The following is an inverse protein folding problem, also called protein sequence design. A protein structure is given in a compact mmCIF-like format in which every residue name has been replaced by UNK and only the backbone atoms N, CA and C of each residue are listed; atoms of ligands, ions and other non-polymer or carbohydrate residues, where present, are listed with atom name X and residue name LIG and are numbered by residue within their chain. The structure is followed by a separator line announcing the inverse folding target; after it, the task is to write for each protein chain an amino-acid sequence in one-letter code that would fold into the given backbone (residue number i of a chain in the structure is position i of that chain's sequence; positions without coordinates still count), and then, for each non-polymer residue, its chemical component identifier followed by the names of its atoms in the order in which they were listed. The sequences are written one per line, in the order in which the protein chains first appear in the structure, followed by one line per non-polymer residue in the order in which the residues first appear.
data_IF_397515882729
#
_entry.id   IF_397515882729
#
_cell.length_a   1.000
_cell.length_b   1.000
_cell.length_c   1.000
_cell.angle_alpha   90.00
_cell.angle_beta   90.00
_cell.angle_gamma   90.00
#
_symmetry.space_group_name_H-M   'P 1'
#
loop_
_entity.id
_entity.type
_entity.pdbx_description
1 polymer ?
#
# COMPACT_ATOMS: atom_id res chain seq x y z
N UNK A 1 -78.36 47.67 -40.76
CA UNK A 1 -78.31 45.91 -41.17
C UNK A 1 -77.35 45.59 -40.98
N UNK A 2 -77.34 44.81 -40.13
CA UNK A 2 -77.27 43.03 -39.92
C UNK A 2 -75.21 42.86 -39.83
N UNK A 3 -75.35 42.32 -38.74
CA UNK A 3 -74.91 41.13 -37.89
C UNK A 3 -73.85 40.48 -38.53
N UNK A 4 -72.81 40.28 -37.64
CA UNK A 4 -72.08 38.96 -37.44
C UNK A 4 -71.49 39.27 -35.87
N UNK A 5 -71.70 38.90 -35.08
CA UNK A 5 -71.15 38.38 -34.07
C UNK A 5 -71.08 36.84 -33.91
N UNK A 6 -69.66 36.79 -33.19
CA UNK A 6 -69.48 35.22 -32.99
C UNK A 6 -68.30 34.43 -33.30
N UNK A 7 -67.42 34.59 -32.93
CA UNK A 7 -66.57 33.52 -32.44
C UNK A 7 -65.61 33.71 -31.33
N UNK A 8 -65.60 34.37 -30.38
CA UNK A 8 -64.62 33.46 -29.67
C UNK A 8 -64.67 33.19 -28.37
N UNK A 9 -64.87 31.76 -28.25
CA UNK A 9 -65.63 30.73 -27.34
C UNK A 9 -64.84 29.84 -27.58
N UNK A 10 -64.13 29.09 -28.39
CA UNK A 10 -63.35 27.64 -28.67
C UNK A 10 -62.12 27.99 -28.17
N UNK A 11 -61.33 28.32 -27.43
CA UNK A 11 -60.07 27.97 -27.07
C UNK A 11 -59.65 27.83 -25.38
N UNK A 12 -60.67 28.34 -24.80
CA UNK A 12 -60.71 28.04 -23.66
C UNK A 12 -61.01 26.11 -22.85
N UNK A 13 -61.70 25.40 -23.34
CA UNK A 13 -61.83 24.23 -23.48
C UNK A 13 -61.46 22.32 -23.30
N UNK A 14 -60.10 22.85 -23.89
CA UNK A 14 -58.69 22.17 -24.47
C UNK A 14 -58.06 21.66 -22.97
N UNK A 15 -58.28 22.70 -21.84
CA UNK A 15 -57.55 22.13 -20.78
C UNK A 15 -57.89 21.96 -19.37
N UNK A 16 -59.15 21.37 -19.66
CA UNK A 16 -60.26 21.28 -18.64
C UNK A 16 -60.22 19.41 -18.53
N UNK A 17 -59.29 18.64 -19.22
CA UNK A 17 -59.41 16.71 -19.21
C UNK A 17 -58.40 16.37 -19.07
N UNK A 18 -57.29 17.09 -18.19
CA UNK A 18 -56.27 16.22 -17.32
C UNK A 18 -57.45 15.75 -16.06
N UNK A 19 -57.48 14.23 -16.17
CA UNK A 19 -57.94 13.51 -15.54
C UNK A 19 -57.58 13.17 -14.42
N UNK A 20 -57.74 13.27 -13.22
CA UNK A 20 -57.53 13.43 -11.65
C UNK A 20 -56.34 12.32 -11.94
N UNK A 21 -56.43 10.82 -12.42
CA UNK A 21 -55.60 10.16 -12.92
C UNK A 21 -54.46 10.25 -13.88
N UNK A 22 -54.41 11.42 -14.59
CA UNK A 22 -53.15 11.52 -15.14
C UNK A 22 -52.45 12.51 -14.44
N UNK A 23 -53.04 13.91 -13.44
CA UNK A 23 -52.06 14.47 -12.58
C UNK A 23 -51.95 13.55 -11.78
N UNK A 24 -52.21 12.51 -11.05
CA UNK A 24 -51.52 11.47 -10.15
C UNK A 24 -50.43 10.54 -10.84
N UNK A 25 -50.13 10.42 -12.59
CA UNK A 25 -49.75 9.58 -12.90
C UNK A 25 -48.12 10.24 -12.76
N UNK A 26 -48.50 12.11 -13.73
CA UNK A 26 -47.25 12.59 -13.90
C UNK A 26 -46.48 13.13 -12.81
N UNK A 27 -47.28 13.26 -11.59
CA UNK A 27 -46.75 13.57 -10.33
C UNK A 27 -46.02 12.02 -9.47
N UNK A 28 -46.43 10.87 -9.78
CA UNK A 28 -45.63 9.70 -9.68
C UNK A 28 -44.18 9.66 -9.93
N UNK A 29 -44.40 10.27 -11.20
CA UNK A 29 -43.33 9.94 -12.82
C UNK A 29 -42.14 11.22 -12.37
N UNK A 30 -42.71 12.28 -12.05
CA UNK A 30 -41.58 13.26 -11.13
C UNK A 30 -41.38 12.71 -9.92
N UNK A 31 -41.59 12.28 -8.87
CA UNK A 31 -41.39 12.28 -7.84
C UNK A 31 -40.37 10.80 -8.24
N UNK A 32 -40.49 10.09 -9.09
CA UNK A 32 -40.05 8.79 -8.93
C UNK A 32 -38.23 8.97 -10.17
N UNK A 33 -38.60 10.36 -10.78
CA UNK A 33 -37.79 11.17 -11.28
C UNK A 33 -37.14 11.29 -10.78
N UNK A 34 -36.96 12.20 -9.74
CA UNK A 34 -36.13 12.81 -8.79
C UNK A 34 -35.51 11.71 -7.38
N UNK A 35 -35.92 11.05 -7.53
CA UNK A 35 -35.82 9.88 -6.40
C UNK A 35 -33.97 9.10 -7.06
N UNK A 36 -34.66 8.63 -8.65
CA UNK A 36 -33.40 8.73 -9.47
C UNK A 36 -32.26 9.80 -9.63
N UNK A 37 -32.48 10.66 -10.05
CA UNK A 37 -31.94 11.57 -10.01
C UNK A 37 -30.66 12.06 -8.82
N UNK A 38 -31.67 12.04 -7.62
CA UNK A 38 -31.14 12.20 -6.32
C UNK A 38 -30.38 11.03 -5.89
N UNK A 39 -30.17 9.35 -6.54
CA UNK A 39 -29.16 8.65 -5.83
C UNK A 39 -28.53 8.67 -7.75
N UNK A 40 -28.41 9.17 -8.44
CA UNK A 40 -27.27 9.22 -9.48
C UNK A 40 -26.65 10.42 -8.98
N UNK A 41 -27.14 11.87 -8.15
CA UNK A 41 -26.29 12.94 -7.71
C UNK A 41 -25.89 12.87 -6.42
N UNK A 42 -26.13 11.97 -5.92
CA UNK A 42 -25.05 11.21 -4.78
C UNK A 42 -24.09 11.48 -4.79
N UNK A 43 -22.54 11.72 -4.79
CA UNK A 43 -21.55 11.33 -4.48
C UNK A 43 -21.62 10.30 -3.94
N UNK A 44 -21.04 9.39 -4.22
CA UNK A 44 -21.04 7.88 -3.42
C UNK A 44 -20.03 8.36 -2.08
N UNK A 45 -20.71 8.80 -1.37
CA UNK A 45 -20.40 9.39 0.33
C UNK A 45 -20.98 8.06 1.05
N UNK A 46 -20.97 6.82 0.31
CA UNK A 46 -20.23 5.54 1.18
C UNK A 46 -18.57 5.70 1.28
N UNK A 47 -18.56 7.08 2.13
CA UNK A 47 -17.33 6.55 2.92
C UNK A 47 -17.95 5.27 3.78
N UNK A 48 -16.95 4.17 3.48
CA UNK A 48 -16.71 3.51 4.12
C UNK A 48 -15.67 4.03 4.83
N UNK A 49 -16.41 4.44 6.34
CA UNK A 49 -15.10 4.97 7.01
C UNK A 49 -14.50 3.58 7.70
N UNK A 50 -13.88 3.23 6.58
CA UNK A 50 -12.14 2.74 7.03
C UNK A 50 -11.86 3.78 8.00
N UNK A 51 -12.36 3.50 9.42
CA UNK A 51 -11.39 3.64 10.43
C UNK A 51 -10.03 3.50 9.97
N UNK A 52 -9.38 4.45 9.90
CA UNK A 52 -8.11 4.79 9.25
C UNK A 52 -7.51 4.03 10.39
N UNK A 53 -7.31 2.39 10.72
CA UNK A 53 -6.35 1.95 11.58
C UNK A 53 -5.05 2.63 11.41
N UNK A 54 -4.70 3.16 12.38
CA UNK A 54 -3.27 3.68 12.62
C UNK A 54 -2.43 3.05 12.12
N UNK A 55 -1.74 3.33 10.90
CA UNK A 55 -0.54 2.39 10.40
C UNK A 55 0.40 2.33 11.30
N UNK A 56 0.77 1.26 11.95
CA UNK A 56 1.72 0.36 12.82
C UNK A 56 2.91 0.62 11.82
N UNK A 57 3.64 1.59 11.91
CA UNK A 57 5.37 2.05 11.50
C UNK A 57 5.93 0.17 11.80
N UNK A 58 6.18 0.11 10.59
CA UNK A 58 6.80 -1.22 10.33
C UNK A 58 8.28 -1.14 10.97
N UNK A 59 8.37 -2.16 11.87
CA UNK A 59 10.10 -2.12 12.61
C UNK A 59 10.69 -3.85 11.95
N UNK A 60 11.80 -3.49 11.62
CA UNK A 60 12.43 -4.73 11.38
C UNK A 60 13.47 -5.16 12.15
N UNK A 61 13.60 -6.53 12.91
CA UNK A 61 13.91 -7.18 13.36
C UNK A 61 15.33 -8.26 12.79
N UNK A 62 16.78 -8.48 12.82
CA UNK A 62 17.39 -9.61 12.52
C UNK A 62 17.53 -10.52 13.41
N UNK A 63 17.55 -11.76 12.68
CA UNK A 63 17.54 -13.11 13.71
C UNK A 63 19.08 -13.41 12.95
N UNK A 64 20.20 -13.43 13.44
CA UNK A 64 21.58 -14.60 13.04
C UNK A 64 21.52 -15.89 13.21
N UNK A 65 21.55 -16.67 11.88
CA UNK A 65 21.27 -17.81 10.98
C UNK A 65 22.13 -18.92 10.80
N UNK A 66 22.75 -20.22 10.83
CA UNK A 66 23.39 -20.42 10.42
C UNK A 66 25.19 -20.32 10.62
N UNK A 67 25.09 -20.49 11.88
CA UNK A 67 26.48 -19.11 12.91
C UNK A 67 27.08 -18.07 11.57
N UNK A 68 26.01 -16.76 11.50
CA UNK A 68 26.18 -15.87 10.46
C UNK A 68 26.39 -16.21 8.93
N UNK A 69 26.27 -17.09 8.36
CA UNK A 69 26.64 -17.41 7.19
C UNK A 69 24.93 -16.66 6.81
N UNK A 70 24.03 -16.75 7.20
CA UNK A 70 22.53 -15.61 6.75
C UNK A 70 21.79 -14.76 8.32
N UNK A 71 21.55 -14.26 7.65
CA UNK A 71 20.71 -13.35 8.51
C UNK A 71 18.80 -13.07 8.38
N UNK A 72 18.24 -13.40 9.10
CA UNK A 72 16.52 -13.69 8.75
C UNK A 72 15.84 -12.03 9.48
N UNK A 73 15.67 -11.38 8.63
CA UNK A 73 14.80 -9.95 8.75
C UNK A 73 13.54 -10.65 8.76
N UNK A 74 13.26 -10.02 9.45
CA UNK A 74 11.23 -10.57 9.85
C UNK A 74 10.69 -8.92 10.33
N UNK A 75 9.06 -8.49 10.57
CA UNK A 75 8.50 -7.49 11.02
C UNK A 75 8.65 -7.84 12.67
N UNK A 76 8.53 -6.90 13.53
CA UNK A 76 8.81 -7.12 14.50
C UNK A 76 7.13 -7.42 15.42
N UNK A 77 6.55 -6.35 14.70
CA UNK A 77 4.71 -6.98 14.66
C UNK A 77 3.88 -8.45 14.31
N UNK A 78 3.61 -8.58 14.69
CA UNK A 78 2.82 -10.03 14.42
C UNK A 78 1.66 -9.98 13.23
N UNK A 79 0.79 -8.54 13.09
CA UNK A 79 0.44 -8.15 11.95
C UNK A 79 1.13 -7.85 10.45
N UNK A 80 2.04 -8.27 10.52
CA UNK A 80 2.98 -7.41 9.27
C UNK A 80 3.60 -8.96 8.68
N UNK A 81 2.88 -9.17 7.50
CA UNK A 81 3.38 -10.28 6.58
C UNK A 81 4.46 -9.71 5.64
N UNK A 82 5.74 -10.18 5.75
CA UNK A 82 6.40 -9.88 4.82
C UNK A 82 6.70 -10.44 3.61
N UNK A 83 6.60 -9.60 2.23
CA UNK A 83 6.03 -10.12 0.94
C UNK A 83 8.06 -10.04 0.19
N UNK A 84 8.59 -8.74 0.69
CA UNK A 84 9.94 -8.79 -0.20
C UNK A 84 10.74 -7.57 0.51
N UNK A 85 11.69 -8.26 0.55
CA UNK A 85 12.78 -7.00 0.66
C UNK A 85 14.04 -6.59 -0.06
N UNK A 86 14.07 -5.28 -0.11
CA UNK A 86 15.50 -4.57 -0.82
C UNK A 86 15.81 -3.92 -0.19
N UNK A 87 17.18 -4.61 0.09
CA UNK A 87 18.60 -3.91 0.80
C UNK A 87 19.49 -3.12 -0.20
N UNK A 88 19.69 -2.15 0.23
CA UNK A 88 20.54 -0.74 -0.71
C UNK A 88 21.89 -1.09 0.41
N UNK A 89 23.03 -1.56 0.21
CA UNK A 89 24.67 -1.47 0.44
C UNK A 89 25.12 -0.35 -0.23
N UNK A 90 25.14 0.82 -0.07
CA UNK A 90 26.19 1.66 -1.08
C UNK A 90 25.05 1.96 -2.52
N UNK A 91 26.13 1.46 -3.44
CA UNK A 91 25.38 1.39 -5.19
C UNK A 91 24.61 0.08 -5.21
N UNK A 92 24.85 -0.55 -4.56
CA UNK A 92 24.87 -1.89 -4.44
C UNK A 92 22.91 -2.79 -4.03
N UNK A 93 22.21 -3.15 -4.52
CA UNK A 93 21.15 -3.94 -4.24
C UNK A 93 20.86 -5.60 -4.11
N UNK A 94 20.44 -5.50 -3.13
CA UNK A 94 20.41 -7.03 -3.01
C UNK A 94 18.66 -7.53 -2.71
N UNK A 95 17.79 -8.58 -3.15
CA UNK A 95 16.95 -8.76 -2.93
C UNK A 95 16.27 -10.12 -2.34
N UNK A 96 15.53 -9.85 -1.58
CA UNK A 96 15.29 -11.20 -0.80
C UNK A 96 13.48 -11.65 -1.07
N UNK A 97 13.14 -12.92 -0.81
CA UNK A 97 11.88 -13.12 -0.75
C UNK A 97 11.64 -12.80 0.80
N UNK A 98 10.03 -13.35 0.74
CA UNK A 98 9.23 -13.27 2.24
C UNK A 98 9.97 -14.19 3.18
N UNK A 99 10.86 -14.62 3.44
CA UNK A 99 11.36 -15.25 4.16
C UNK A 99 12.62 -14.09 4.81
N UNK A 100 12.99 -13.23 3.97
CA UNK A 100 13.36 -12.00 4.53
C UNK A 100 15.00 -12.14 5.03
N UNK A 101 15.26 -13.84 3.93
CA UNK A 101 17.02 -13.98 3.86
C UNK A 101 18.40 -13.49 3.61
N UNK A 102 18.90 -12.41 4.38
CA UNK A 102 19.94 -11.92 3.42
C UNK A 102 21.39 -13.31 3.99
N UNK A 103 22.36 -13.24 2.36
CA UNK A 103 22.86 -14.42 2.51
C UNK A 103 24.28 -13.52 3.16
N UNK A 104 25.38 -14.03 3.88
CA UNK A 104 26.45 -13.03 4.20
C UNK A 104 27.45 -13.10 2.68
N UNK A 105 27.32 -13.90 1.93
CA UNK A 105 27.99 -14.10 0.23
C UNK A 105 27.68 -12.65 -0.79
N UNK A 106 26.02 -12.81 -0.41
CA UNK A 106 25.21 -11.38 -0.89
C UNK A 106 25.74 -10.39 -0.54
N UNK A 107 26.04 -9.95 0.74
CA UNK A 107 26.65 -8.64 1.19
C UNK A 107 28.00 -8.57 0.78
N UNK A 108 28.73 -9.56 0.88
CA UNK A 108 30.05 -9.74 0.58
C UNK A 108 30.20 -8.70 -0.60
N UNK A 109 29.78 -9.72 -1.84
CA UNK A 109 29.85 -8.91 -2.74
C UNK A 109 29.19 -7.72 -3.44
N UNK A 110 28.53 -7.37 -2.55
CA UNK A 110 27.57 -5.85 -2.73
C UNK A 110 28.57 -4.79 -1.89
N UNK A 111 28.98 -5.13 -0.93
CA UNK A 111 29.76 -4.36 -0.54
C UNK A 111 31.37 -3.97 -1.34
N UNK A 112 31.98 -5.32 -2.03
CA UNK A 112 33.07 -5.67 -2.63
C UNK A 112 34.29 -5.03 -1.97
N UNK A 113 34.91 -3.72 -2.27
CA UNK A 113 36.29 -3.43 -2.13
C UNK A 113 35.89 -2.04 -0.99
N UNK A 114 34.51 -1.82 -0.61
CA UNK A 114 34.11 -1.09 0.65
C UNK A 114 33.85 -1.76 1.43
N UNK A 115 34.04 -2.83 1.59
CA UNK A 115 33.96 -4.20 3.05
C UNK A 115 35.30 -3.61 3.78
N UNK A 116 34.94 -3.00 5.00
CA UNK A 116 36.20 -3.32 5.80
C UNK A 116 37.09 -4.57 6.11
N UNK A 117 37.97 -4.72 5.99
CA UNK A 117 38.54 -5.91 6.49
C UNK A 117 39.53 -5.68 7.25
N UNK A 118 39.18 -6.96 8.65
CA UNK A 118 40.43 -6.50 10.06
C UNK A 118 39.07 -7.52 11.07
N UNK A 119 40.24 -7.60 11.88
CA UNK A 119 39.81 -8.41 13.10
C UNK A 119 38.84 -7.04 13.87
N UNK A 120 37.78 -7.86 14.21
CA UNK A 120 36.96 -7.06 15.13
C UNK A 120 35.55 -7.33 14.23
N UNK A 121 34.48 -5.72 14.82
CA UNK A 121 32.93 -6.18 14.76
C UNK A 121 33.05 -4.65 13.65
N UNK A 122 32.33 -4.88 12.34
CA UNK A 122 32.39 -3.70 11.18
C UNK A 122 30.95 -3.40 11.31
N UNK A 123 30.61 -2.62 10.85
CA UNK A 123 28.93 -2.20 10.35
C UNK A 123 29.08 -0.86 9.18
N UNK A 124 27.77 -1.74 8.67
CA UNK A 124 27.66 -0.60 7.05
C UNK A 124 26.19 0.07 7.32
N UNK A 125 25.78 1.47 7.35
CA UNK A 125 24.37 1.46 7.22
C UNK A 125 24.16 1.25 5.63
N UNK A 126 22.43 0.30 6.08
CA UNK A 126 21.83 -0.14 4.61
C UNK A 126 20.38 0.47 4.88
N UNK A 127 19.79 0.67 3.42
CA UNK A 127 18.64 1.21 3.54
C UNK A 127 17.74 0.01 3.30
N UNK A 128 16.58 -0.02 3.82
CA UNK A 128 15.77 -0.94 3.95
C UNK A 128 14.53 -1.04 3.25
N UNK A 129 13.98 -1.01 1.96
CA UNK A 129 12.65 -1.09 1.57
C UNK A 129 12.11 -2.82 1.54
N UNK A 130 10.92 -2.45 2.68
CA UNK A 130 9.80 -3.74 2.64
C UNK A 130 8.93 -3.53 2.04
N UNK A 131 8.49 -4.57 1.78
CA UNK A 131 7.15 -4.33 0.94
C UNK A 131 6.03 -5.84 2.04
N UNK A 132 5.06 -5.32 2.34
CA UNK A 132 4.81 -6.33 3.70
C UNK A 132 2.89 -5.93 3.21
N UNK A 133 1.95 -7.27 4.03
CA UNK A 133 0.78 -6.84 4.00
C UNK A 133 0.65 -6.64 5.59
N UNK A 134 -0.62 -5.63 5.67
CA UNK A 134 -0.59 -5.37 7.25
C UNK A 134 -2.59 -5.18 6.81
N UNK A 135 -3.72 -5.68 7.65
CA UNK A 135 -4.98 -6.12 7.64
C UNK A 135 -5.18 -6.17 5.68
N UNK A 136 -4.59 -7.00 5.63
CA UNK A 136 -5.02 -7.24 3.88
C UNK A 136 -4.90 -6.58 2.81
N UNK A 137 -3.97 -5.31 3.31
CA UNK A 137 -3.46 -4.61 2.42
C UNK A 137 -1.91 -4.40 2.20
N UNK A 138 -1.53 -4.02 1.30
CA UNK A 138 -0.49 -4.24 0.72
C UNK A 138 0.36 -2.51 1.05
N UNK A 139 1.53 -3.38 1.90
CA UNK A 139 1.75 -1.52 2.04
C UNK A 139 3.71 -1.67 1.85
N UNK A 140 4.41 -0.66 1.42
CA UNK A 140 5.36 -0.09 1.28
C UNK A 140 6.21 0.30 2.50
N UNK A 141 7.39 0.01 3.27
CA UNK A 141 7.82 0.85 4.21
C UNK A 141 9.72 0.39 3.87
N UNK A 142 10.02 2.01 3.80
CA UNK A 142 11.39 1.93 3.70
C UNK A 142 12.06 2.67 5.10
N UNK A 143 13.36 2.42 5.37
CA UNK A 143 13.79 2.27 6.56
C UNK A 143 15.55 2.29 6.46
N UNK A 144 16.12 3.09 7.83
CA UNK A 144 18.31 2.87 7.74
C UNK A 144 18.07 2.23 8.84
N UNK A 145 19.26 1.10 8.72
CA UNK A 145 19.70 0.40 9.56
C UNK A 145 21.27 0.16 9.87
N UNK A 146 21.51 -0.64 10.83
CA UNK A 146 23.10 -0.79 10.70
C UNK A 146 23.34 -2.10 10.80
N UNK A 147 23.93 -3.04 9.27
CA UNK A 147 24.07 -4.37 9.91
C UNK A 147 25.27 -4.21 10.07
N UNK A 148 25.35 -5.33 11.07
CA UNK A 148 26.58 -5.61 11.60
C UNK A 148 27.40 -7.02 11.02
N UNK A 149 28.85 -7.21 10.87
CA UNK A 149 29.46 -8.28 10.46
C UNK A 149 30.83 -8.30 10.75
N UNK A 150 31.30 -9.51 10.84
CA UNK A 150 32.69 -9.62 11.22
C UNK A 150 33.29 -10.46 10.15
N UNK A 151 34.30 -10.98 9.85
CA UNK A 151 35.69 -11.25 9.64
C UNK A 151 35.46 -12.74 9.83
N UNK A 152 35.77 -13.69 9.53
CA UNK A 152 36.12 -15.09 10.05
C UNK A 152 37.21 -15.93 9.11
N UNK A 153 37.89 -16.34 9.05
CA UNK A 153 39.06 -17.08 8.48
C UNK A 153 40.28 -16.27 8.19
N UNK A 154 40.92 -16.66 7.84
CA UNK A 154 42.43 -16.23 7.44
C UNK A 154 43.62 -16.89 7.93
N UNK A 155 43.90 -18.10 8.21
CA UNK A 155 44.64 -19.64 8.43
C UNK A 155 45.28 -19.13 7.02
N UNK A 156 46.64 -20.06 7.48
CA UNK A 156 47.65 -20.19 5.93
C UNK A 156 47.53 -20.61 4.76
N UNK A 157 45.83 -20.76 4.71
CA UNK A 157 45.67 -21.31 3.64
C UNK A 157 44.22 -21.41 2.98
N UNK A 158 43.40 -20.15 4.00
CA UNK A 158 42.02 -20.17 4.24
C UNK A 158 41.61 -18.96 3.75
N UNK A 159 40.49 -18.70 2.61
CA UNK A 159 40.22 -17.25 2.25
C UNK A 159 38.92 -16.59 3.92
N UNK A 160 39.09 -15.10 3.69
CA UNK A 160 38.25 -14.60 4.72
C UNK A 160 36.59 -15.03 4.00
N UNK A 161 35.59 -14.97 5.04
CA UNK A 161 34.64 -15.01 4.96
C UNK A 161 34.03 -14.18 5.80
N UNK A 162 32.98 -13.48 5.48
CA UNK A 162 31.98 -12.42 5.86
C UNK A 162 30.88 -13.47 6.66
N UNK A 163 30.97 -13.04 8.29
CA UNK A 163 29.63 -13.41 8.66
C UNK A 163 28.77 -12.30 9.53
N UNK A 164 27.44 -12.33 9.41
CA UNK A 164 26.92 -11.48 9.95
C UNK A 164 26.39 -11.40 10.97
N UNK A 165 26.40 -10.50 12.02
CA UNK A 165 26.49 -10.39 13.45
C UNK A 165 24.89 -9.85 14.19
N UNK A 166 24.31 -8.81 13.28
CA UNK A 166 22.74 -8.31 13.62
C UNK A 166 22.18 -7.43 12.46
N UNK A 167 20.75 -6.61 12.92
CA UNK A 167 20.70 -5.88 12.23
C UNK A 167 20.05 -4.68 13.92
N UNK A 168 20.44 -3.34 13.41
CA UNK A 168 19.76 -1.88 14.35
C UNK A 168 19.55 -1.06 13.54
N UNK A 169 18.88 -0.63 14.06
CA UNK A 169 18.24 0.99 14.16
C UNK A 169 18.77 1.85 14.53
#
# INVERSE_FOLDING_TARGET
MSEASGSETSRKSRLRWVTLGEAIAIAALVISGLGLWREYTKPDDTAVVVEKQASIPLRLRGHVADEGRSLEISPVENGHALQSLTISAGASKIETGSDGGLDAKALENALGKAAEEGDGMHRVRVRIEARYVEAGADKTATGSYMLSYRWEGGGLLGGHSLRLTGLSR
#
